data_IF_132262060575
#
_entry.id   IF_132262060575
#
_cell.length_a   1.000
_cell.length_b   1.000
_cell.length_c   1.000
_cell.angle_alpha   90.00
_cell.angle_beta   90.00
_cell.angle_gamma   90.00
#
_symmetry.space_group_name_H-M   'P 1'
#
loop_
_entity.id
_entity.type
_entity.pdbx_description
1 polymer ?
#
# COMPACT_ATOMS: atom_id res chain seq x y z
N UNK A 1 9.59 -30.37 -20.37
CA UNK A 1 10.20 -29.05 -19.84
C UNK A 1 9.41 -28.53 -20.74
N UNK A 2 8.27 -28.15 -19.02
CA UNK A 2 7.33 -27.05 -19.33
C UNK A 2 8.06 -25.94 -19.55
N UNK A 3 7.45 -25.13 -20.48
CA UNK A 3 7.83 -23.73 -20.65
C UNK A 3 7.04 -22.89 -19.41
N UNK A 4 7.29 -22.57 -18.59
CA UNK A 4 6.64 -21.31 -18.05
C UNK A 4 6.79 -19.67 -18.75
N UNK A 5 5.13 -19.99 -19.23
CA UNK A 5 5.02 -18.88 -19.48
C UNK A 5 4.69 -17.48 -18.46
N UNK A 6 5.97 -16.67 -18.61
CA UNK A 6 5.96 -15.80 -17.76
C UNK A 6 5.04 -14.53 -18.21
N UNK A 7 4.16 -13.96 -17.26
CA UNK A 7 3.54 -13.21 -17.46
C UNK A 7 4.28 -11.47 -18.03
N UNK A 8 3.79 -10.95 -19.67
CA UNK A 8 4.36 -9.85 -20.14
C UNK A 8 4.67 -8.90 -19.00
N UNK A 9 3.28 -8.76 -18.83
CA UNK A 9 3.08 -7.30 -17.76
C UNK A 9 4.61 -7.14 -16.84
N UNK A 10 4.31 -8.78 -15.99
CA UNK A 10 5.39 -8.66 -15.07
C UNK A 10 7.04 -8.63 -15.54
N UNK A 11 7.28 -8.89 -16.67
CA UNK A 11 8.43 -8.76 -17.31
C UNK A 11 8.50 -7.27 -17.75
N UNK A 12 7.92 -6.54 -18.07
CA UNK A 12 7.80 -5.50 -18.27
C UNK A 12 8.21 -4.32 -17.21
N UNK A 13 7.49 -4.58 -15.72
CA UNK A 13 7.56 -3.90 -14.27
C UNK A 13 9.51 -3.85 -14.07
N UNK A 14 9.85 -5.70 -14.01
CA UNK A 14 11.29 -5.78 -13.65
C UNK A 14 11.86 -5.24 -14.93
N UNK A 15 11.74 -4.58 -15.77
CA UNK A 15 12.30 -4.03 -16.79
C UNK A 15 12.69 -2.72 -16.52
N UNK A 16 11.52 -2.26 -15.88
CA UNK A 16 11.10 -0.38 -15.78
C UNK A 16 12.30 -0.62 -14.02
N UNK A 17 12.15 -1.45 -13.16
CA UNK A 17 12.72 -1.58 -12.16
C UNK A 17 14.00 -1.75 -12.24
N UNK A 18 14.92 -2.40 -13.13
CA UNK A 18 16.04 -2.41 -13.53
C UNK A 18 16.40 -1.15 -14.39
N UNK A 19 15.98 -0.72 -14.69
CA UNK A 19 16.12 0.76 -15.45
C UNK A 19 16.33 1.93 -14.79
N UNK A 20 15.75 1.61 -12.70
CA UNK A 20 15.53 2.79 -12.40
C UNK A 20 14.50 3.93 -12.23
N UNK A 21 13.24 3.27 -13.04
CA UNK A 21 12.01 4.11 -13.47
C UNK A 21 10.73 3.02 -12.81
N UNK A 22 10.12 3.78 -11.62
CA UNK A 22 9.21 3.74 -10.75
C UNK A 22 8.20 3.48 -11.76
N UNK A 23 7.50 1.59 -11.38
CA UNK A 23 6.18 1.60 -11.92
C UNK A 23 5.40 2.21 -11.31
N UNK A 24 4.54 2.32 -12.36
CA UNK A 24 3.29 2.99 -11.90
C UNK A 24 2.41 2.36 -11.82
N UNK A 25 1.17 2.40 -10.71
CA UNK A 25 0.16 1.35 -10.24
C UNK A 25 -1.01 1.27 -10.60
N UNK A 26 -1.38 2.47 -10.60
CA UNK A 26 -3.10 3.45 -11.04
C UNK A 26 -2.76 4.98 -11.29
N UNK A 27 -3.30 5.21 -11.39
CA UNK A 27 -3.55 7.00 -11.93
C UNK A 27 -4.84 6.84 -12.20
N UNK A 28 -5.71 7.48 -11.39
CA UNK A 28 -7.19 8.20 -10.58
C UNK A 28 -7.05 9.81 -11.09
N UNK A 29 -8.28 10.35 -10.83
CA UNK A 29 -8.92 11.88 -11.13
C UNK A 29 -7.65 12.60 -10.67
N UNK A 30 -7.55 12.59 -9.21
CA UNK A 30 -6.52 13.30 -8.74
C UNK A 30 -5.06 12.83 -8.50
N UNK A 31 -4.76 11.21 -8.42
CA UNK A 31 -3.97 10.58 -7.65
C UNK A 31 -3.13 10.35 -8.98
N UNK A 32 -1.35 9.95 -8.90
CA UNK A 32 -0.69 9.00 -8.95
C UNK A 32 0.02 8.21 -8.03
N UNK A 33 -0.46 6.53 -8.40
CA UNK A 33 0.19 5.74 -7.63
C UNK A 33 1.30 4.88 -8.07
N UNK A 34 2.87 5.31 -8.10
CA UNK A 34 4.04 4.59 -8.21
C UNK A 34 4.45 3.64 -7.07
N UNK A 35 5.19 2.82 -7.46
CA UNK A 35 6.13 2.58 -6.45
C UNK A 35 7.01 3.50 -5.88
N UNK A 36 7.55 3.47 -4.59
CA UNK A 36 8.08 3.85 -3.86
C UNK A 36 9.91 3.91 -4.16
N UNK A 37 10.28 5.32 -4.22
CA UNK A 37 12.16 4.88 -4.51
C UNK A 37 12.35 5.70 -3.60
N UNK A 38 14.16 6.02 -3.37
CA UNK A 38 14.77 5.95 -2.33
C UNK A 38 14.27 8.19 -1.80
N UNK A 39 14.04 8.65 -3.08
CA UNK A 39 14.16 10.15 -2.88
C UNK A 39 12.73 10.41 -2.57
N UNK A 40 11.42 9.50 -1.89
CA UNK A 40 10.28 9.89 -1.92
C UNK A 40 10.44 9.88 -0.19
N UNK A 41 11.73 8.89 0.28
CA UNK A 41 11.40 8.30 1.90
C UNK A 41 11.22 9.95 3.01
N UNK A 42 12.54 11.00 2.23
CA UNK A 42 12.14 12.14 3.54
C UNK A 42 11.13 12.96 3.52
N UNK A 43 10.13 12.59 2.06
CA UNK A 43 8.96 12.83 2.60
C UNK A 43 8.03 12.37 3.34
N UNK A 44 8.00 10.74 2.77
CA UNK A 44 7.14 9.89 3.23
C UNK A 44 7.83 9.96 5.05
N UNK A 45 9.04 9.72 5.22
CA UNK A 45 9.39 9.93 6.74
C UNK A 45 8.77 11.07 7.35
N UNK A 46 8.25 12.45 7.37
CA UNK A 46 7.69 13.33 7.51
C UNK A 46 6.37 12.98 7.77
N UNK A 47 5.42 12.30 6.95
CA UNK A 47 3.90 12.02 6.62
C UNK A 47 4.06 10.70 8.09
N UNK A 48 4.85 9.35 8.06
CA UNK A 48 5.34 8.96 8.85
C UNK A 48 5.01 9.30 10.81
N UNK A 49 5.64 10.18 10.60
CA UNK A 49 5.89 10.81 12.21
C UNK A 49 4.87 11.17 12.46
N UNK A 50 3.93 11.99 11.59
CA UNK A 50 2.63 12.34 12.46
C UNK A 50 1.52 11.47 12.51
N UNK A 51 1.42 10.45 11.84
CA UNK A 51 0.54 9.64 11.88
C UNK A 51 0.72 8.50 12.14
N UNK A 52 1.86 7.84 12.36
CA UNK A 52 2.12 6.38 12.21
C UNK A 52 2.44 5.64 10.84
N UNK A 53 2.10 4.62 11.04
CA UNK A 53 3.05 4.08 10.03
C UNK A 53 1.58 2.83 8.80
N UNK A 54 1.68 2.62 7.72
CA UNK A 54 1.31 1.67 6.90
C UNK A 54 1.09 0.81 7.52
N UNK A 55 2.56 0.24 8.05
CA UNK A 55 2.68 -1.33 8.74
C UNK A 55 2.80 -2.03 9.36
N UNK A 56 1.12 -1.55 9.95
CA UNK A 56 0.78 -1.75 11.51
C UNK A 56 1.61 -1.83 12.61
N UNK A 57 2.70 -2.85 12.81
CA UNK A 57 3.12 -3.17 14.19
C UNK A 57 4.46 -2.44 14.23
N UNK A 58 5.08 -1.97 13.29
CA UNK A 58 6.55 -1.19 12.77
C UNK A 58 6.41 -0.06 12.84
N UNK A 59 7.51 0.14 14.36
CA UNK A 59 7.66 1.79 14.46
C UNK A 59 8.42 2.42 13.14
N UNK A 60 8.17 3.55 13.34
CA UNK A 60 8.77 4.47 12.35
C UNK A 60 10.65 4.65 13.61
N UNK A 61 11.40 4.64 12.77
CA UNK A 61 12.82 4.51 12.88
C UNK A 61 13.26 5.64 13.85
N UNK A 62 13.84 5.83 14.71
CA UNK A 62 14.15 7.37 15.26
C UNK A 62 14.51 8.77 14.31
N UNK A 63 15.55 7.58 13.30
CA UNK A 63 16.37 8.41 12.16
C UNK A 63 16.09 8.61 11.31
N UNK A 64 15.87 9.48 10.28
CA UNK A 64 15.65 9.42 8.58
C UNK A 64 16.95 8.49 7.92
N UNK A 65 18.24 8.57 8.37
CA UNK A 65 19.02 7.46 8.02
C UNK A 65 19.13 6.20 8.25
N UNK A 66 18.63 5.88 9.08
CA UNK A 66 17.84 4.45 9.86
C UNK A 66 16.83 3.79 8.79
N UNK A 67 15.93 4.68 9.03
CA UNK A 67 14.35 4.62 7.91
C UNK A 67 14.34 4.66 6.58
N UNK A 68 15.50 5.07 5.62
CA UNK A 68 16.25 4.79 4.79
C UNK A 68 16.85 3.79 4.44
N UNK A 69 17.57 3.14 5.24
CA UNK A 69 18.69 2.02 5.25
C UNK A 69 17.33 0.55 5.14
N UNK A 70 16.10 0.95 6.22
CA UNK A 70 15.15 0.05 6.20
C UNK A 70 14.51 0.28 4.83
N UNK A 71 14.07 0.94 4.68
CA UNK A 71 13.25 1.57 3.50
C UNK A 71 13.51 0.88 2.34
N UNK A 72 14.72 1.60 1.98
CA UNK A 72 15.50 0.85 0.68
C UNK A 72 15.12 -0.89 0.52
N UNK A 73 15.86 -1.77 1.88
CA UNK A 73 15.61 -2.96 2.49
C UNK A 73 14.49 -3.76 1.72
N UNK A 74 12.96 -2.78 2.30
CA UNK A 74 12.12 -2.97 2.17
C UNK A 74 11.15 -2.92 0.66
N UNK A 75 11.70 -2.11 0.27
CA UNK A 75 11.25 -1.66 -1.25
C UNK A 75 12.11 -2.82 -2.42
N UNK A 76 13.24 -3.46 -2.41
CA UNK A 76 14.01 -4.19 -2.95
C UNK A 76 13.51 -5.48 -2.74
N UNK A 77 13.05 -5.56 -1.76
CA UNK A 77 12.46 -7.05 -1.55
C UNK A 77 11.06 -7.39 -2.08
N UNK A 78 10.22 -6.34 -1.43
CA UNK A 78 8.92 -6.27 -1.45
C UNK A 78 8.21 -6.69 -3.44
N UNK A 79 9.16 -5.57 -3.67
CA UNK A 79 8.57 -5.65 -5.20
C UNK A 79 9.17 -6.57 -5.66
N UNK A 80 10.76 -7.44 -5.74
CA UNK A 80 10.89 -8.36 -6.32
C UNK A 80 10.71 -9.43 -6.24
N UNK A 81 10.05 -10.18 -5.10
CA UNK A 81 9.62 -11.60 -4.88
C UNK A 81 7.98 -11.61 -4.40
N UNK A 82 7.12 -10.20 -4.22
CA UNK A 82 5.88 -10.14 -4.49
C UNK A 82 4.82 -9.74 -5.54
N UNK A 83 6.17 -9.05 -6.13
CA UNK A 83 5.44 -7.83 -7.28
C UNK A 83 4.28 -6.81 -6.66
N UNK A 84 4.23 -6.56 -5.69
CA UNK A 84 3.73 -5.72 -4.96
C UNK A 84 4.43 -4.87 -3.76
N UNK A 85 3.65 -4.23 -3.32
CA UNK A 85 3.84 -3.36 -1.72
C UNK A 85 3.32 -2.20 -1.71
N UNK A 86 4.40 -1.54 -0.53
CA UNK A 86 3.32 -0.26 -0.51
C UNK A 86 4.19 1.27 -1.36
N UNK A 87 3.15 1.16 -1.78
CA UNK A 87 3.54 2.58 -3.28
C UNK A 87 3.29 4.25 -2.38
N UNK A 88 4.08 5.08 -3.39
CA UNK A 88 4.02 6.45 -3.32
C UNK A 88 3.02 6.95 -3.93
N UNK A 89 2.14 7.71 -2.94
CA UNK A 89 0.77 8.68 -3.27
C UNK A 89 1.19 9.73 -3.78
N UNK A 90 0.84 10.46 -5.04
CA UNK A 90 1.10 11.94 -5.33
C UNK A 90 -0.43 12.19 -6.01
N UNK A 91 -0.07 13.24 -5.06
CA UNK A 91 -1.30 14.38 -5.40
C UNK A 91 -1.07 15.01 -6.96
N UNK A 92 -1.90 14.63 -8.53
CA UNK A 92 -1.32 15.48 -9.28
C UNK A 92 -1.27 16.71 -9.57
N UNK A 93 -2.32 17.89 -8.91
CA UNK A 93 -2.78 18.78 -8.96
C UNK A 93 -1.42 19.68 -8.80
N UNK A 94 -0.69 19.37 -7.45
CA UNK A 94 0.51 20.24 -6.45
C UNK A 94 1.74 19.21 -7.02
N UNK A 95 1.70 17.89 -7.26
CA UNK A 95 3.03 16.70 -7.64
C UNK A 95 3.47 16.51 -6.30
N UNK A 96 2.79 17.05 -5.55
CA UNK A 96 3.35 16.60 -3.86
C UNK A 96 3.00 14.89 -3.31
N UNK A 97 3.28 14.28 -2.82
CA UNK A 97 3.53 13.77 -2.43
C UNK A 97 2.97 13.62 -1.26
N UNK A 98 1.68 13.13 -0.84
CA UNK A 98 0.53 13.29 0.63
C UNK A 98 0.25 11.88 0.92
N UNK A 99 0.89 10.61 0.82
CA UNK A 99 0.90 9.51 1.43
C UNK A 99 1.67 8.35 1.05
N UNK A 100 1.24 7.38 1.50
CA UNK A 100 1.91 5.62 0.83
C UNK A 100 0.61 4.89 1.20
N UNK A 101 0.51 3.98 0.21
CA UNK A 101 -0.86 3.24 0.28
C UNK A 101 -0.63 1.90 -0.47
N UNK A 102 -1.00 0.73 -0.43
CA UNK A 102 -0.38 -0.46 -0.86
C UNK A 102 -0.97 -1.74 -0.52
N UNK A 103 -0.14 -2.85 -1.05
CA UNK A 103 -0.26 -3.93 -0.62
C UNK A 103 1.07 -4.68 0.13
N UNK A 104 0.37 -5.86 1.49
CA UNK A 104 1.86 -5.93 2.10
C UNK A 104 1.80 -7.62 2.95
N UNK A 105 2.14 -8.34 3.06
CA UNK A 105 1.49 -9.89 3.65
C UNK A 105 1.50 -9.34 4.95
N UNK A 106 0.61 -9.62 5.71
CA UNK A 106 0.31 -9.77 7.00
C UNK A 106 1.13 -10.64 8.12
N UNK A 107 1.54 -10.69 8.98
CA UNK A 107 2.07 -11.80 9.83
C UNK A 107 0.68 -11.80 10.70
N UNK A 108 -0.24 -11.05 11.29
CA UNK A 108 -1.02 -10.86 11.91
C UNK A 108 -2.22 -11.92 11.55
N UNK A 109 -2.02 -11.97 9.96
CA UNK A 109 -3.43 -12.56 9.00
C UNK A 109 -2.87 -14.25 8.27
N UNK A 110 -1.83 -15.08 9.12
CA UNK A 110 -1.49 -15.81 8.47
C UNK A 110 -0.74 -15.60 6.79
N UNK A 111 -0.42 -14.57 7.12
CA UNK A 111 0.24 -14.60 5.91
C UNK A 111 -0.36 -13.96 4.53
N UNK A 112 -1.51 -13.34 5.08
CA UNK A 112 -3.08 -12.96 4.12
C UNK A 112 -2.17 -11.53 3.48
N UNK A 113 -2.83 -11.26 2.31
CA UNK A 113 -2.89 -10.20 1.95
C UNK A 113 -3.34 -8.82 2.09
N UNK A 114 -2.77 -8.02 3.06
CA UNK A 114 -3.51 -6.52 3.32
C UNK A 114 -3.28 -5.08 2.91
N UNK A 115 -4.19 -4.51 2.38
CA UNK A 115 -4.44 -3.36 1.90
C UNK A 115 -4.50 -2.40 3.16
N UNK A 116 -3.48 -1.33 2.94
CA UNK A 116 -2.99 -0.50 4.00
C UNK A 116 -2.84 0.85 3.18
N UNK A 117 -2.66 2.23 3.81
CA UNK A 117 -2.96 3.93 3.63
C UNK A 117 -2.39 4.25 4.91
N UNK A 118 -1.51 5.42 4.75
CA UNK A 118 -1.36 6.58 5.56
C UNK A 118 -1.50 7.65 4.72
N UNK A 119 -2.84 8.80 4.94
CA UNK A 119 -2.52 10.25 4.10
C UNK A 119 -2.10 10.78 5.18
N UNK A 120 -0.96 11.92 4.65
CA UNK A 120 -0.26 12.73 5.46
C UNK A 120 -1.89 14.02 5.82
N UNK A 121 -1.66 14.75 7.32
CA UNK A 121 -2.65 15.34 8.00
C UNK A 121 -3.30 16.07 7.23
N UNK A 122 -2.22 17.01 6.12
CA UNK A 122 -3.07 18.17 5.77
C UNK A 122 -3.94 18.02 4.38
N UNK A 123 -3.95 16.41 4.28
CA UNK A 123 -4.81 15.77 3.05
C UNK A 123 -5.87 14.96 3.39
N UNK A 124 -6.05 14.84 4.91
CA UNK A 124 -6.78 13.68 5.58
C UNK A 124 -8.49 14.36 5.18
N UNK A 125 -9.43 13.82 4.93
CA UNK A 125 -11.13 14.24 5.10
C UNK A 125 -11.08 14.96 3.42
N UNK A 126 -10.33 14.67 2.53
CA UNK A 126 -10.64 14.79 1.57
C UNK A 126 -10.80 13.37 0.04
N UNK A 127 -11.78 12.22 0.96
CA UNK A 127 -11.56 11.18 -0.03
C UNK A 127 -10.56 10.87 -0.52
N UNK A 128 -9.42 10.84 -0.31
CA UNK A 128 -8.13 10.19 -0.93
C UNK A 128 -7.83 9.00 -0.80
N UNK A 129 -7.97 8.65 0.92
CA UNK A 129 -7.78 7.24 1.16
C UNK A 129 -9.04 6.48 0.34
N UNK A 130 -9.93 6.53 -0.12
CA UNK A 130 -11.35 5.84 -0.50
C UNK A 130 -10.71 5.79 -2.22
N UNK A 131 -9.89 6.77 -2.77
CA UNK A 131 -9.74 7.02 -3.86
C UNK A 131 -8.58 6.22 -4.13
N UNK A 132 -7.38 6.07 -3.29
CA UNK A 132 -6.46 5.46 -3.19
C UNK A 132 -7.19 3.75 -3.17
N UNK A 133 -7.41 3.73 -2.11
CA UNK A 133 -8.38 1.68 -2.28
C UNK A 133 -9.08 1.48 -3.47
N UNK A 134 -9.67 1.83 -3.69
CA UNK A 134 -10.60 1.61 -5.04
C UNK A 134 -9.67 1.24 -6.11
N UNK A 135 -8.47 2.33 -6.46
CA UNK A 135 -7.49 1.91 -7.51
C UNK A 135 -6.49 0.97 -6.95
N UNK A 136 -6.43 0.86 -6.18
CA UNK A 136 -5.39 -0.27 -5.78
C UNK A 136 -6.17 -1.91 -5.72
N UNK A 137 -7.72 -1.74 -4.91
CA UNK A 137 -8.34 -3.09 -5.14
C UNK A 137 -8.60 -3.65 -6.83
N UNK A 138 -8.86 -2.90 -7.64
CA UNK A 138 -8.95 -2.84 -9.22
C UNK A 138 -7.15 -3.36 -9.49
N UNK A 139 -6.41 -2.77 -9.12
CA UNK A 139 -5.07 -3.03 -9.44
C UNK A 139 -4.49 -4.76 -8.87
N UNK A 140 -5.20 -5.39 -7.38
CA UNK A 140 -5.04 -6.23 -7.06
C UNK A 140 -5.93 -7.56 -7.86
N UNK A 141 -6.94 -7.33 -8.25
CA UNK A 141 -8.25 -8.00 -9.08
C UNK A 141 -7.40 -8.08 -10.25
N UNK A 142 -7.01 -7.21 -11.42
CA UNK A 142 -6.94 -7.02 -12.48
C UNK A 142 -5.57 -7.46 -12.77
N UNK A 143 -4.46 -7.05 -11.89
CA UNK A 143 -2.85 -6.79 -12.39
C UNK A 143 -2.55 -8.09 -11.29
N UNK A 144 -2.80 -8.61 -10.35
CA UNK A 144 -2.18 -9.14 -9.45
C UNK A 144 -2.76 -10.64 -9.71
N UNK A 145 -3.97 -10.47 -9.99
CA UNK A 145 -4.95 -12.20 -9.73
C UNK A 145 -5.53 -12.15 -8.41
N UNK A 146 -5.57 -11.21 -7.40
CA UNK A 146 -5.71 -11.86 -6.03
C UNK A 146 -7.32 -11.99 -5.51
N UNK A 147 -7.27 -13.27 -5.51
CA UNK A 147 -8.79 -13.62 -5.31
C UNK A 147 -9.46 -13.17 -3.25
N UNK A 148 -8.01 -12.51 -2.54
CA UNK A 148 -8.60 -12.22 -0.89
C UNK A 148 -7.52 -11.25 -0.76
N UNK A 149 -8.33 -10.13 -0.43
CA UNK A 149 -7.66 -8.95 0.37
C UNK A 149 -8.27 -9.01 1.64
N UNK A 150 -7.38 -8.36 2.74
CA UNK A 150 -7.73 -8.17 4.07
C UNK A 150 -7.23 -6.61 4.22
N UNK A 151 -8.02 -5.84 5.35
CA UNK A 151 -7.68 -4.70 6.37
C UNK A 151 -8.09 -4.98 7.66
N UNK A 152 -6.66 -4.76 8.39
CA UNK A 152 -6.63 -4.62 9.75
C UNK A 152 -6.77 -3.26 10.30
N UNK A 153 -8.00 -3.07 11.06
CA UNK A 153 -8.20 -1.76 11.78
C UNK A 153 -8.04 -1.44 13.34
N UNK A 154 -7.60 -0.76 14.30
CA UNK A 154 -8.14 -0.71 15.51
C UNK A 154 -9.80 -0.15 15.34
N UNK A 155 -10.32 -0.80 16.68
CA UNK A 155 -12.24 -0.74 16.65
C UNK A 155 -12.10 0.78 16.73
N UNK A 156 -10.99 1.72 17.54
CA UNK A 156 -11.29 3.47 18.11
C UNK A 156 -11.09 3.91 16.75
N UNK A 157 -10.22 3.47 15.63
CA UNK A 157 -10.12 4.35 14.22
C UNK A 157 -11.58 4.24 13.46
N UNK A 158 -12.40 5.09 13.92
CA UNK A 158 -13.86 4.93 13.08
C UNK A 158 -13.49 5.33 11.44
N UNK A 159 -12.73 6.42 11.66
CA UNK A 159 -12.52 6.68 10.17
C UNK A 159 -11.81 5.80 9.29
N UNK A 160 -10.99 5.18 9.28
CA UNK A 160 -10.58 3.93 8.45
C UNK A 160 -11.74 3.00 8.60
N UNK A 161 -12.43 2.84 9.78
CA UNK A 161 -13.26 1.47 9.79
C UNK A 161 -14.44 2.27 8.45
N UNK A 162 -14.76 3.20 8.66
CA UNK A 162 -15.38 4.08 7.51
C UNK A 162 -14.99 4.02 6.00
N UNK A 163 -14.03 4.42 5.85
CA UNK A 163 -13.49 4.05 4.34
C UNK A 163 -13.47 2.25 3.67
N UNK A 164 -13.09 1.95 4.71
CA UNK A 164 -13.36 0.15 4.55
C UNK A 164 -14.31 -0.18 4.06
N UNK A 165 -15.72 0.15 4.83
CA UNK A 165 -17.10 0.27 4.78
C UNK A 165 -17.24 0.28 3.11
N UNK A 166 -16.75 1.44 2.81
CA UNK A 166 -16.72 2.17 1.52
C UNK A 166 -16.31 1.28 0.49
N UNK A 167 -14.79 0.70 0.60
CA UNK A 167 -14.59 0.53 0.08
C UNK A 167 -15.23 -1.58 -0.38
N UNK A 168 -15.79 -2.07 0.46
CA UNK A 168 -16.84 -3.18 0.44
C UNK A 168 -16.14 -4.09 1.63
N UNK A 169 -15.00 -3.84 2.41
CA UNK A 169 -14.82 -4.35 3.31
C UNK A 169 -16.03 -4.84 4.27
N UNK A 170 -16.42 -6.23 4.46
CA UNK A 170 -17.06 -6.45 5.81
C UNK A 170 -15.97 -6.90 6.92
N UNK A 171 -16.95 -7.11 8.05
CA UNK A 171 -16.59 -7.76 9.64
C UNK A 171 -16.19 -9.20 9.12
N UNK A 172 -14.93 -9.75 9.42
CA UNK A 172 -14.41 -10.97 9.64
C UNK A 172 -15.08 -12.22 9.43
N UNK A 173 -15.45 -13.20 8.61
CA UNK A 173 -16.03 -14.68 8.51
C UNK A 173 -16.91 -14.25 7.70
N UNK A 174 -16.87 -13.63 6.59
CA UNK A 174 -17.93 -13.82 5.86
C UNK A 174 -17.11 -13.88 4.27
N UNK A 175 -16.81 -14.98 3.72
CA UNK A 175 -16.73 -15.85 2.63
C UNK A 175 -16.57 -14.38 1.22
N UNK A 176 -15.97 -13.40 1.29
CA UNK A 176 -15.55 -12.83 -0.04
C UNK A 176 -14.73 -12.37 -0.16
N UNK A 177 -13.70 -11.48 -1.07
CA UNK A 177 -12.60 -10.93 -1.89
C UNK A 177 -12.24 -9.92 -0.37
N UNK A 178 -13.06 -9.42 0.87
CA UNK A 178 -12.95 -7.85 1.06
C UNK A 178 -13.04 -8.64 3.16
N UNK A 179 -12.33 -9.11 3.39
CA UNK A 179 -12.69 -9.42 4.77
C UNK A 179 -12.06 -7.78 5.56
N UNK A 180 -12.99 -7.41 6.93
CA UNK A 180 -12.41 -6.49 7.56
C UNK A 180 -12.10 -6.89 9.20
N UNK A 181 -10.78 -7.48 9.57
CA UNK A 181 -10.40 -7.92 11.36
C UNK A 181 -10.16 -6.77 11.81
N UNK A 182 -11.13 -6.44 13.15
CA UNK A 182 -10.52 -5.47 14.15
C UNK A 182 -9.63 -5.94 15.43
N UNK A 183 -8.78 -5.69 15.51
CA UNK A 183 -7.91 -6.47 16.80
C UNK A 183 -8.22 -6.26 17.95
N UNK A 184 -8.58 -7.43 18.90
CA UNK A 184 -8.87 -7.51 20.31
C UNK A 184 -7.63 -6.73 20.58
N UNK A 185 -8.07 -6.01 21.55
CA UNK A 185 -7.40 -5.86 22.77
C UNK A 185 -7.10 -6.73 23.92
N UNK A 186 -5.58 -7.09 23.88
CA UNK A 186 -4.90 -8.27 24.63
C UNK A 186 -4.25 -7.21 25.74
#
# INVERSE_FOLDING_TARGET
MEEFDIDPAFLERDRLRKSGIPVKIAETERLLLRETISSDIPDLYEIWKQGGMVRGTVPVLDTLDEETEFMEAYIRHAYLFYDFGLWTVIEKQSGQIIGQAGLFVSELLDDAVELGYLIGQSYRGKGYAQECGRAILAYAEEVLDLEELHVLIERTNDTSLHVAQKLGFGPYGQDQIHGAETAEDT
#
